data_IF_054206756901
#
_entry.id   IF_054206756901
#
_cell.length_a   1.000
_cell.length_b   1.000
_cell.length_c   1.000
_cell.angle_alpha   90.00
_cell.angle_beta   90.00
_cell.angle_gamma   90.00
#
_symmetry.space_group_name_H-M   'P 1'
#
loop_
_entity.id
_entity.type
_entity.pdbx_description
1 polymer ?
#
# COMPACT_ATOMS: atom_id res chain seq x y z
N UNK A 1 23.58 -66.15 16.09
CA UNK A 1 22.35 -67.11 15.01
C UNK A 1 21.00 -65.31 14.87
N UNK A 2 21.59 -65.27 13.87
CA UNK A 2 20.68 -63.83 13.59
C UNK A 2 20.01 -64.09 11.96
N UNK A 3 18.58 -63.62 12.22
CA UNK A 3 17.80 -64.03 10.62
C UNK A 3 17.68 -62.27 10.14
N UNK A 4 18.00 -62.26 9.04
CA UNK A 4 17.15 -60.86 8.74
C UNK A 4 16.01 -61.38 7.71
N UNK A 5 14.79 -60.33 8.37
CA UNK A 5 13.67 -59.68 8.69
C UNK A 5 13.74 -58.97 6.88
N UNK A 6 13.01 -60.32 5.96
CA UNK A 6 12.66 -59.51 4.11
C UNK A 6 11.86 -58.36 4.14
N UNK A 7 11.94 -57.41 3.65
CA UNK A 7 10.94 -56.14 3.60
C UNK A 7 10.75 -56.10 2.08
N UNK A 8 9.50 -56.64 1.65
CA UNK A 8 8.97 -56.68 0.69
C UNK A 8 8.62 -54.99 0.30
N UNK A 9 9.21 -54.69 -0.73
CA UNK A 9 8.80 -52.92 -1.48
C UNK A 9 7.74 -53.46 -2.38
N UNK A 10 6.64 -53.05 -2.73
CA UNK A 10 6.02 -52.56 -3.75
C UNK A 10 5.68 -51.80 -4.44
N UNK A 11 6.37 -51.55 -5.33
CA UNK A 11 6.33 -50.36 -6.36
C UNK A 11 5.20 -50.56 -7.39
N UNK A 12 4.01 -50.12 -7.03
CA UNK A 12 3.18 -49.85 -7.89
C UNK A 12 3.60 -48.55 -8.68
N UNK A 13 3.77 -48.73 -9.96
CA UNK A 13 3.75 -47.64 -11.01
C UNK A 13 2.31 -46.86 -11.51
N UNK A 14 2.58 -45.75 -11.29
CA UNK A 14 1.33 -45.10 -11.86
C UNK A 14 0.99 -45.36 -13.44
N UNK A 15 -0.17 -45.75 -14.19
CA UNK A 15 -0.34 -45.99 -15.34
C UNK A 15 -0.37 -44.34 -15.97
N UNK A 16 0.07 -44.19 -17.78
CA UNK A 16 0.58 -43.51 -18.28
C UNK A 16 -0.81 -42.79 -18.44
N UNK A 17 -2.39 -43.20 -18.58
CA UNK A 17 -3.78 -42.47 -18.95
C UNK A 17 -3.83 -42.19 -17.46
N UNK A 18 -3.88 -42.42 -16.38
CA UNK A 18 -3.56 -41.79 -15.06
C UNK A 18 -3.66 -39.99 -15.08
N UNK A 19 -2.16 -40.21 -15.72
CA UNK A 19 -1.19 -39.05 -15.89
C UNK A 19 -1.76 -38.16 -16.82
N UNK A 20 -2.21 -38.36 -18.02
CA UNK A 20 -2.43 -37.52 -18.83
C UNK A 20 -4.11 -37.09 -18.88
N UNK A 21 -4.77 -37.89 -17.93
CA UNK A 21 -6.02 -37.53 -17.50
C UNK A 21 -5.87 -36.22 -16.46
N UNK A 22 -5.03 -36.58 -15.74
CA UNK A 22 -4.15 -35.57 -13.95
C UNK A 22 -3.88 -34.39 -15.15
N UNK A 23 -3.12 -34.09 -16.02
CA UNK A 23 -2.10 -32.86 -16.49
C UNK A 23 -3.64 -32.58 -17.31
N UNK A 24 -4.68 -33.08 -18.35
CA UNK A 24 -5.27 -32.38 -18.49
C UNK A 24 -6.59 -31.55 -17.71
N UNK A 25 -6.79 -32.48 -16.68
CA UNK A 25 -7.84 -31.95 -15.65
C UNK A 25 -7.17 -30.72 -14.86
N UNK A 26 -6.31 -30.87 -14.74
CA UNK A 26 -5.26 -29.53 -14.01
C UNK A 26 -4.86 -28.56 -14.96
N UNK A 27 -4.77 -28.61 -16.33
CA UNK A 27 -4.96 -27.59 -17.12
C UNK A 27 -6.29 -26.37 -17.43
N UNK A 28 -7.41 -27.19 -17.35
CA UNK A 28 -8.66 -26.81 -17.31
C UNK A 28 -9.39 -26.16 -16.44
N UNK A 29 -8.87 -26.41 -14.93
CA UNK A 29 -8.64 -25.54 -13.73
C UNK A 29 -7.99 -25.08 -13.61
N UNK A 30 -6.70 -24.25 -14.25
CA UNK A 30 -5.81 -23.49 -14.14
C UNK A 30 -6.37 -21.98 -14.94
N UNK A 31 -6.87 -22.84 -16.23
CA UNK A 31 -7.50 -21.35 -17.38
C UNK A 31 -8.71 -20.98 -16.49
N UNK A 32 -9.60 -22.24 -15.79
CA UNK A 32 -11.18 -21.69 -15.31
C UNK A 32 -10.26 -20.27 -13.71
N UNK A 33 -9.60 -20.99 -13.45
CA UNK A 33 -8.93 -19.53 -12.24
C UNK A 33 -8.06 -18.55 -12.65
N UNK A 34 -7.91 -18.43 -13.62
CA UNK A 34 -7.23 -17.05 -14.45
C UNK A 34 -8.40 -16.46 -15.00
N UNK A 35 -9.55 -16.91 -15.54
CA UNK A 35 -10.41 -16.44 -16.07
C UNK A 35 -11.65 -15.64 -14.87
N UNK A 36 -11.46 -16.34 -13.39
CA UNK A 36 -12.52 -15.71 -12.41
C UNK A 36 -11.42 -14.63 -11.65
N UNK A 37 -10.26 -14.52 -11.83
CA UNK A 37 -9.33 -13.79 -11.11
C UNK A 37 -8.82 -12.29 -11.81
N UNK A 38 -8.88 -11.43 -11.88
CA UNK A 38 -8.02 -10.16 -12.15
C UNK A 38 -6.81 -10.21 -11.37
N UNK A 39 -5.31 -10.63 -11.91
CA UNK A 39 -4.58 -10.39 -11.28
C UNK A 39 -3.52 -9.33 -11.13
N UNK A 40 -4.01 -8.63 -12.21
CA UNK A 40 -3.37 -7.34 -12.38
C UNK A 40 -4.79 -6.23 -10.99
N UNK A 41 -5.57 -6.14 -11.51
CA UNK A 41 -6.59 -5.62 -9.97
C UNK A 41 -5.91 -6.23 -9.03
N UNK A 42 -5.48 -7.24 -8.62
CA UNK A 42 -5.13 -7.75 -7.27
C UNK A 42 -3.77 -7.09 -6.66
N UNK A 43 -3.08 -6.70 -7.90
CA UNK A 43 -1.74 -6.10 -7.63
C UNK A 43 -1.70 -4.95 -7.02
N UNK A 44 -2.73 -4.18 -7.98
CA UNK A 44 -3.46 -2.70 -7.82
C UNK A 44 -3.67 -2.41 -6.16
N UNK A 45 -4.62 -3.27 -5.63
CA UNK A 45 -5.18 -3.16 -4.36
C UNK A 45 -3.80 -3.80 -3.82
N UNK A 46 -3.14 -4.40 -3.83
CA UNK A 46 -1.75 -4.57 -2.95
C UNK A 46 -1.13 -3.40 -2.99
N UNK A 47 -0.80 -2.21 -4.24
CA UNK A 47 0.03 -1.00 -4.38
C UNK A 47 -1.12 -0.18 -3.59
N UNK A 48 -2.13 0.00 -3.46
CA UNK A 48 -2.86 0.80 -2.92
C UNK A 48 -3.52 0.82 -1.63
N UNK A 49 -3.14 -0.06 -0.74
CA UNK A 49 -2.88 -1.06 0.42
C UNK A 49 -1.22 -0.55 0.79
N UNK A 50 -0.66 -0.75 -0.09
CA UNK A 50 0.31 0.27 0.60
C UNK A 50 0.83 1.57 0.82
N UNK A 51 0.54 2.01 -0.17
CA UNK A 51 0.24 3.61 0.03
C UNK A 51 -0.43 4.13 1.37
N UNK A 52 -2.15 3.60 1.42
CA UNK A 52 -2.52 3.85 2.61
C UNK A 52 -1.83 3.47 3.59
N UNK A 53 -1.54 2.29 4.51
CA UNK A 53 -0.27 2.30 5.27
C UNK A 53 0.76 3.43 5.24
N UNK A 54 1.36 3.77 4.36
CA UNK A 54 2.61 4.87 4.42
C UNK A 54 1.54 6.00 4.93
N UNK A 55 1.23 6.56 4.20
CA UNK A 55 0.06 7.78 4.23
C UNK A 55 -0.66 8.18 5.30
N UNK A 56 -1.24 6.86 6.28
CA UNK A 56 -1.86 6.12 7.75
C UNK A 56 -0.59 7.11 8.95
N UNK A 57 0.80 5.89 8.14
CA UNK A 57 1.85 5.74 9.48
C UNK A 57 2.02 7.13 9.20
N UNK A 58 2.45 8.06 8.38
CA UNK A 58 2.57 9.53 8.47
C UNK A 58 1.61 10.57 9.01
N UNK A 59 0.95 10.45 8.75
CA UNK A 59 -0.41 11.22 9.14
C UNK A 59 -0.79 10.71 11.11
N UNK A 60 -0.55 10.03 11.44
CA UNK A 60 -0.41 9.41 12.91
C UNK A 60 0.58 9.79 13.07
N UNK A 61 1.72 9.95 12.89
CA UNK A 61 3.23 10.30 13.27
C UNK A 61 3.25 12.17 13.67
N UNK A 62 2.60 12.55 12.29
CA UNK A 62 2.77 13.71 12.72
C UNK A 62 1.84 14.33 13.42
N UNK A 63 0.51 13.71 13.45
CA UNK A 63 -0.37 13.97 14.49
C UNK A 63 0.10 14.10 16.37
N UNK A 64 0.50 13.25 15.83
CA UNK A 64 1.44 12.83 17.63
C UNK A 64 2.27 13.84 18.28
N UNK A 65 3.41 14.17 16.98
CA UNK A 65 4.31 15.42 17.10
C UNK A 65 3.71 16.53 17.46
N UNK A 66 2.52 16.75 17.19
CA UNK A 66 2.67 17.96 17.32
C UNK A 66 1.37 18.34 18.54
N UNK A 67 0.93 16.64 19.20
CA UNK A 67 0.18 16.74 20.36
C UNK A 67 1.26 16.71 21.83
N UNK A 68 2.63 16.41 21.21
CA UNK A 68 3.70 16.23 22.22
C UNK A 68 4.73 17.43 22.54
N UNK A 69 4.48 18.27 20.82
CA UNK A 69 5.51 19.13 21.25
C UNK A 69 4.56 20.80 20.83
N UNK A 70 3.54 20.84 20.87
CA UNK A 70 2.82 22.06 20.38
C UNK A 70 3.06 22.77 19.19
N UNK A 71 3.88 22.26 18.55
CA UNK A 71 4.68 22.72 17.18
C UNK A 71 4.61 21.44 15.85
N UNK A 72 4.56 21.86 14.57
CA UNK A 72 4.47 21.46 13.56
C UNK A 72 6.17 20.77 13.35
N UNK A 73 5.95 19.43 12.72
CA UNK A 73 7.32 18.48 12.61
C UNK A 73 8.51 19.47 11.05
N UNK A 74 7.39 20.24 10.55
CA UNK A 74 7.83 21.12 9.65
C UNK A 74 8.80 22.88 10.34
N UNK A 75 9.94 22.58 10.08
CA UNK A 75 10.61 24.45 10.72
C UNK A 75 9.72 25.53 10.07
N UNK A 76 9.38 26.28 11.00
CA UNK A 76 8.93 27.30 10.66
C UNK A 76 9.00 28.13 9.26
N UNK A 77 7.73 27.77 8.42
CA UNK A 77 7.79 28.85 7.14
C UNK A 77 7.23 28.42 6.03
N UNK A 78 6.86 27.01 5.76
CA UNK A 78 6.94 26.63 4.39
C UNK A 78 6.11 25.20 4.85
N UNK A 79 4.65 24.86 5.02
CA UNK A 79 3.76 24.12 4.46
C UNK A 79 4.23 23.32 3.46
N UNK A 80 4.16 22.16 3.08
CA UNK A 80 4.27 21.45 1.70
C UNK A 80 2.94 21.89 1.36
N UNK A 81 2.63 22.56 0.49
CA UNK A 81 0.94 22.14 -0.16
C UNK A 81 1.44 21.00 -1.42
N UNK A 82 1.10 20.07 -1.00
CA UNK A 82 0.88 19.18 -2.30
C UNK A 82 2.22 18.55 -2.56
N UNK A 83 2.87 18.29 -1.24
CA UNK A 83 4.49 18.12 -2.15
C UNK A 83 4.57 16.91 -2.03
N UNK A 84 5.60 15.93 -2.74
CA UNK A 84 5.52 14.36 -2.77
C UNK A 84 6.84 14.33 -1.53
N UNK A 85 6.58 13.49 -1.08
CA UNK A 85 6.70 12.73 0.25
C UNK A 85 8.51 12.02 -0.07
N UNK A 86 8.83 12.57 -1.32
CA UNK A 86 10.68 12.38 -1.39
C UNK A 86 10.74 13.79 -1.49
N UNK A 87 9.93 15.06 -1.67
CA UNK A 87 10.75 16.24 -1.50
C UNK A 87 11.26 16.59 -0.24
N UNK A 88 12.37 17.43 -0.40
CA UNK A 88 13.46 17.81 0.37
C UNK A 88 12.37 18.55 2.16
N UNK A 89 11.65 18.91 1.70
CA UNK A 89 10.69 19.64 3.24
C UNK A 89 10.40 18.35 3.90
N UNK A 90 9.53 17.63 3.35
CA UNK A 90 8.98 16.38 3.25
C UNK A 90 10.26 15.30 4.13
N UNK A 91 11.13 15.43 3.51
CA UNK A 91 12.15 14.72 3.82
C UNK A 91 12.99 15.06 5.25
N UNK A 92 13.33 16.37 5.35
CA UNK A 92 13.49 17.00 6.08
C UNK A 92 12.06 16.62 7.94
N UNK A 93 11.05 16.75 7.49
CA UNK A 93 10.05 16.60 8.02
C UNK A 93 9.63 15.54 8.76
N UNK A 94 9.77 14.49 8.14
CA UNK A 94 10.49 12.68 8.32
C UNK A 94 11.37 12.67 9.40
N UNK A 95 12.47 13.58 9.17
CA UNK A 95 14.04 13.31 9.73
C UNK A 95 13.98 13.99 11.12
N UNK A 96 12.96 14.79 11.07
CA UNK A 96 12.41 15.53 12.71
C UNK A 96 11.34 14.78 13.38
N UNK A 97 10.66 13.82 12.75
CA UNK A 97 9.57 13.37 13.62
C UNK A 97 10.42 11.88 14.25
N UNK A 98 11.59 11.41 13.06
CA UNK A 98 12.52 10.34 13.13
C UNK A 98 13.17 10.62 14.85
N UNK A 99 13.80 11.64 14.41
CA UNK A 99 14.60 12.23 15.54
C UNK A 99 13.98 12.41 17.03
N UNK A 100 12.59 12.68 16.62
CA UNK A 100 11.80 12.57 18.00
C UNK A 100 11.20 11.65 18.44
N UNK A 101 11.24 10.47 17.83
CA UNK A 101 10.91 9.39 18.20
C UNK A 101 9.52 8.59 17.92
N UNK A 102 8.70 9.88 16.89
CA UNK A 102 7.21 9.44 16.32
C UNK A 102 7.08 8.93 15.19
N UNK A 103 8.55 8.15 14.54
CA UNK A 103 8.31 7.97 13.27
C UNK A 103 9.70 6.82 13.03
N UNK A 104 9.51 5.50 12.34
CA UNK A 104 10.59 4.70 12.62
C UNK A 104 11.52 5.19 11.81
N UNK A 105 12.66 5.27 11.62
CA UNK A 105 14.02 4.90 10.98
C UNK A 105 13.49 4.45 9.55
N UNK A 106 12.96 3.15 9.08
CA UNK A 106 12.64 2.22 8.37
C UNK A 106 11.56 3.06 7.26
N UNK A 107 10.97 4.08 7.60
CA UNK A 107 9.80 4.92 6.77
C UNK A 107 10.43 5.10 5.76
N UNK A 108 11.62 5.54 5.78
CA UNK A 108 12.39 6.45 4.70
C UNK A 108 12.55 5.53 3.43
N UNK A 109 12.80 3.92 3.66
CA UNK A 109 13.15 2.84 2.90
C UNK A 109 11.58 2.28 2.09
N UNK A 110 10.59 3.15 2.84
CA UNK A 110 8.86 2.28 2.45
C UNK A 110 8.86 3.54 1.49
N UNK A 111 8.90 4.13 1.61
CA UNK A 111 8.36 5.64 0.51
C UNK A 111 10.00 5.91 -0.57
N UNK A 112 10.35 4.45 -0.84
CA UNK A 112 11.69 4.94 -1.99
C UNK A 112 11.39 4.79 -3.26
N UNK A 113 10.24 3.97 -3.22
CA UNK A 113 9.58 4.03 -5.05
C UNK A 113 8.24 5.09 -4.65
N UNK A 114 7.31 4.08 -3.94
CA UNK A 114 6.25 4.96 -3.76
C UNK A 114 5.55 6.67 -3.56
N UNK A 115 6.92 7.52 -3.13
CA UNK A 115 6.96 8.04 -2.43
C UNK A 115 6.22 9.70 -3.45
N UNK A 116 6.87 9.22 -4.73
CA UNK A 116 6.45 10.82 -5.36
C UNK A 116 5.26 10.35 -5.85
N UNK A 117 4.34 9.41 -5.32
CA UNK A 117 2.85 9.32 -5.87
C UNK A 117 1.94 10.03 -4.34
N UNK A 118 2.57 9.80 -3.08
CA UNK A 118 2.38 10.49 -2.36
C UNK A 118 2.33 11.89 -1.92
N UNK A 119 1.17 13.08 -2.17
CA UNK A 119 0.86 14.13 -1.79
C UNK A 119 1.02 14.97 -0.14
N UNK A 120 1.81 15.07 0.68
CA UNK A 120 1.42 16.05 1.69
C UNK A 120 1.39 17.08 1.58
N UNK A 121 0.39 17.72 2.47
CA UNK A 121 -0.44 19.16 2.30
C UNK A 121 -0.57 19.18 4.44
N UNK A 122 -0.30 20.10 4.78
CA UNK A 122 -0.51 20.83 6.06
C UNK A 122 -1.03 22.00 5.99
N UNK A 123 -1.25 22.31 7.30
CA UNK A 123 -1.18 23.77 7.83
C UNK A 123 -0.80 23.90 9.46
N UNK A 124 0.27 24.99 9.07
CA UNK A 124 0.66 25.74 10.75
C UNK A 124 0.28 25.58 11.53
N UNK A 125 -1.31 26.53 11.51
CA UNK A 125 -2.16 26.83 12.58
C UNK A 125 -2.46 25.61 13.36
N UNK A 126 -3.00 24.24 12.84
CA UNK A 126 -3.55 23.52 13.89
C UNK A 126 -2.39 22.08 13.73
N UNK A 127 -1.47 22.07 12.94
CA UNK A 127 -0.89 21.14 12.96
C UNK A 127 -1.35 19.68 11.77
N UNK A 128 -2.59 20.26 11.51
CA UNK A 128 -3.25 19.25 10.55
C UNK A 128 -2.19 18.76 9.18
N UNK A 129 -2.21 17.18 9.32
CA UNK A 129 -1.38 16.73 7.96
C UNK A 129 -2.12 15.88 7.62
N UNK A 130 -2.60 16.25 5.98
CA UNK A 130 -3.21 15.67 5.01
C UNK A 130 -2.17 14.81 3.96
N UNK A 131 -2.64 13.64 3.67
CA UNK A 131 -1.81 12.72 2.76
C UNK A 131 -2.38 12.10 1.71
N UNK A 132 -2.44 12.76 0.51
CA UNK A 132 -3.10 12.26 -0.81
C UNK A 132 -2.54 11.30 -1.64
N UNK A 133 -3.27 10.18 -1.99
CA UNK A 133 -2.68 9.58 -3.46
C UNK A 133 -3.39 9.29 -4.22
N UNK A 134 -3.48 9.25 -5.75
CA UNK A 134 -4.52 8.48 -6.86
C UNK A 134 -4.24 6.86 -6.94
N UNK A 135 -5.94 6.29 -6.43
CA UNK A 135 -5.85 4.90 -6.48
C UNK A 135 -5.71 4.51 -7.48
N UNK A 136 -5.11 3.31 -7.92
CA UNK A 136 -4.78 2.51 -9.04
C UNK A 136 -6.02 1.52 -9.19
N UNK A 137 -6.26 1.02 -8.42
CA UNK A 137 -7.39 -0.22 -8.25
C UNK A 137 -8.95 0.22 -8.24
N UNK A 138 -9.31 -0.37 -9.20
CA UNK A 138 -10.79 -0.09 -9.55
C UNK A 138 -11.79 0.10 -8.46
N UNK A 139 -11.65 -0.90 -7.50
CA UNK A 139 -12.07 -1.12 -5.89
C UNK A 139 -12.24 -0.08 -5.29
N UNK A 140 -11.11 0.63 -5.25
CA UNK A 140 -10.74 1.71 -4.56
C UNK A 140 -11.25 3.16 -5.07
N UNK A 141 -11.28 3.22 -6.36
CA UNK A 141 -12.13 4.44 -7.50
C UNK A 141 -12.98 4.13 -7.28
N UNK A 142 -13.97 3.07 -7.00
CA UNK A 142 -15.63 3.48 -7.08
C UNK A 142 -15.58 3.78 -5.58
N UNK A 143 -15.24 3.99 -4.74
CA UNK A 143 -15.71 4.60 -3.16
C UNK A 143 -15.57 6.04 -3.49
N UNK A 144 -16.36 6.49 -3.82
CA UNK A 144 -16.25 7.70 -4.47
C UNK A 144 -16.35 8.94 -3.12
N UNK A 145 -16.86 8.64 -2.29
CA UNK A 145 -17.37 8.94 -1.11
C UNK A 145 -16.32 9.36 -0.26
N UNK A 146 -14.91 8.19 -0.48
CA UNK A 146 -13.96 8.50 0.51
C UNK A 146 -13.05 9.27 -0.46
N UNK A 147 -12.78 9.55 -1.68
CA UNK A 147 -12.26 10.33 -2.68
C UNK A 147 -12.11 11.76 -2.80
N UNK A 148 -11.47 12.67 -3.01
CA UNK A 148 -11.14 13.84 -3.09
C UNK A 148 -10.78 14.70 -5.01
N UNK A 149 -11.21 15.24 -5.23
CA UNK A 149 -11.16 16.03 -6.64
C UNK A 149 -9.91 16.68 -6.88
N UNK A 150 -8.56 16.82 -5.95
CA UNK A 150 -7.58 17.17 -6.10
C UNK A 150 -6.57 16.60 -4.37
N UNK A 151 -5.57 17.00 -5.26
CA UNK A 151 -4.01 15.99 -3.84
C UNK A 151 -4.08 16.93 -2.60
N UNK A 152 -4.83 17.74 -1.89
CA UNK A 152 -5.08 18.19 -0.43
C UNK A 152 -6.02 17.92 0.25
N UNK A 153 -6.72 17.29 -0.49
CA UNK A 153 -8.32 16.71 0.54
C UNK A 153 -9.29 17.54 0.45
N UNK A 154 -9.43 19.09 -0.46
CA UNK A 154 -10.39 20.27 -0.02
C UNK A 154 -12.03 19.44 -0.45
N UNK A 155 -12.06 18.96 -1.62
CA UNK A 155 -13.27 18.95 -2.27
C UNK A 155 -13.69 17.52 -2.23
N UNK A 156 -14.77 16.80 -2.01
CA UNK A 156 -15.69 15.30 -2.49
C UNK A 156 -15.06 15.29 -3.90
N UNK A 157 -14.91 14.04 -4.21
CA UNK A 157 -14.90 13.58 -5.79
C UNK A 157 -16.50 13.41 -6.47
N UNK A 158 -16.96 14.21 -7.33
CA UNK A 158 -18.07 13.81 -7.70
C UNK A 158 -18.11 12.83 -9.11
N UNK A 159 -16.77 12.56 -9.61
CA UNK A 159 -16.19 12.01 -10.66
C UNK A 159 -16.59 10.45 -10.39
N UNK A 160 -17.52 9.83 -10.91
CA UNK A 160 -17.89 7.98 -11.20
C UNK A 160 -17.26 7.22 -11.42
N UNK A 161 -16.14 7.68 -12.29
CA UNK A 161 -15.06 6.71 -12.51
C UNK A 161 -14.34 6.69 -12.01
N UNK A 162 -13.57 7.71 -10.83
CA UNK A 162 -12.37 7.79 -9.87
C UNK A 162 -11.60 7.96 -10.49
N UNK A 163 -11.44 8.54 -11.81
CA UNK A 163 -10.08 8.94 -12.65
C UNK A 163 -9.82 10.58 -12.10
N UNK A 164 -8.81 10.50 -11.92
CA UNK A 164 -7.91 11.92 -11.19
C UNK A 164 -8.62 12.40 -9.81
N UNK A 165 -9.13 11.23 -9.25
CA UNK A 165 -9.58 11.50 -7.61
C UNK A 165 -8.30 11.04 -6.83
N UNK A 166 -8.23 11.02 -5.93
CA UNK A 166 -7.45 11.18 -4.39
C UNK A 166 -8.02 10.50 -3.17
N UNK A 167 -7.66 9.42 -2.76
CA UNK A 167 -7.57 9.42 -1.13
C UNK A 167 -6.73 9.61 -0.58
N UNK A 168 -7.37 10.42 0.93
CA UNK A 168 -6.79 11.21 1.71
C UNK A 168 -6.50 10.89 2.76
N UNK A 169 -5.76 10.17 3.43
CA UNK A 169 -5.44 10.49 5.06
C UNK A 169 -5.25 11.70 6.08
N UNK A 170 -6.62 11.73 6.83
CA UNK A 170 -6.46 12.75 7.59
C UNK A 170 -6.67 13.03 9.11
#
# INVERSE_FOLDING_TARGET
MFMPKHMNHSTRGFTLIELLIVIGIIGILAVGLLAAVDPLEQLKKGNDTNKKRIAVEFQQASSRFFAVRGQPAWLAGTVPAAANMTNAAVTAMITNMQTAGELKSSFQSAITTVGVLLFVNGTAATGDVTVCFAPESKAERTNYTALYSDNVGSSVCTITTGIGCFWCAR
#
